data_IF_124659677249
#
_entry.id   IF_124659677249
#
_cell.length_a   1.000
_cell.length_b   1.000
_cell.length_c   1.000
_cell.angle_alpha   90.00
_cell.angle_beta   90.00
_cell.angle_gamma   90.00
#
_symmetry.space_group_name_H-M   'P 1'
#
loop_
_entity.id
_entity.type
_entity.pdbx_description
1 polymer ?
#
# COMPACT_ATOMS: atom_id res chain seq x y z
N UNK A 1 6.98 22.09 34.07
CA UNK A 1 8.20 21.40 33.21
C UNK A 1 8.94 19.91 32.93
N UNK A 2 8.67 19.52 32.25
CA UNK A 2 8.87 17.90 32.43
C UNK A 2 10.75 17.88 31.94
N UNK A 3 11.15 16.59 32.53
CA UNK A 3 12.29 17.04 32.37
C UNK A 3 12.84 15.67 30.61
N UNK A 4 14.04 15.47 30.03
CA UNK A 4 14.09 14.43 28.99
C UNK A 4 13.95 12.96 29.62
N UNK A 5 14.67 12.82 30.83
CA UNK A 5 13.99 11.57 31.69
C UNK A 5 12.76 11.46 31.98
N UNK A 6 11.62 11.93 32.02
CA UNK A 6 10.20 12.17 32.03
C UNK A 6 9.56 12.03 30.59
N UNK A 7 10.38 12.43 29.66
CA UNK A 7 9.65 11.77 28.51
C UNK A 7 9.84 10.81 27.72
N UNK A 8 11.42 10.11 28.44
CA UNK A 8 11.41 8.80 28.33
C UNK A 8 10.29 7.79 28.92
N UNK A 9 10.40 8.23 30.28
CA UNK A 9 9.26 7.32 31.12
C UNK A 9 8.25 7.35 30.12
N UNK A 10 7.43 8.34 30.02
CA UNK A 10 5.83 8.68 29.19
C UNK A 10 6.01 7.55 27.71
N UNK A 11 7.48 7.98 27.17
CA UNK A 11 7.55 7.26 26.15
C UNK A 11 7.55 5.62 26.08
N UNK A 12 8.07 4.83 27.01
CA UNK A 12 7.70 3.66 27.78
C UNK A 12 6.83 3.06 27.92
N UNK A 13 5.96 4.02 28.59
CA UNK A 13 4.24 3.02 28.77
C UNK A 13 4.11 2.87 28.11
N UNK A 14 3.66 3.74 26.48
CA UNK A 14 3.69 3.82 25.06
C UNK A 14 3.54 2.01 24.93
N UNK A 15 4.71 1.77 24.54
CA UNK A 15 5.21 0.50 24.69
C UNK A 15 5.02 -0.28 25.16
N UNK A 16 5.35 -0.32 26.55
CA UNK A 16 5.70 -2.04 27.66
C UNK A 16 3.71 -1.74 27.31
N UNK A 17 2.62 -0.82 27.76
CA UNK A 17 1.14 -1.06 28.49
C UNK A 17 0.58 -0.94 27.60
N UNK A 18 0.35 -0.22 26.14
CA UNK A 18 -0.01 0.53 25.27
C UNK A 18 -0.26 -0.68 23.70
N UNK A 19 1.65 -1.30 24.02
CA UNK A 19 1.88 -1.74 22.49
C UNK A 19 1.64 -0.57 21.49
N UNK A 20 2.10 0.32 21.40
CA UNK A 20 2.11 1.46 20.40
C UNK A 20 2.60 1.08 19.10
N UNK A 21 3.29 0.52 18.02
CA UNK A 21 3.87 0.23 16.93
C UNK A 21 3.74 1.12 16.11
N UNK A 22 3.15 2.81 15.92
CA UNK A 22 3.71 3.33 14.82
C UNK A 22 4.13 4.26 15.60
N UNK A 23 5.14 5.24 15.17
CA UNK A 23 5.88 6.15 15.37
C UNK A 23 5.27 7.47 15.94
N UNK A 24 4.72 7.58 14.80
CA UNK A 24 3.57 9.04 14.10
C UNK A 24 2.87 8.91 15.59
N UNK A 25 2.10 7.83 15.47
CA UNK A 25 1.40 7.76 16.89
C UNK A 25 1.09 8.17 18.07
N UNK A 26 2.89 7.65 18.38
CA UNK A 26 3.55 7.57 19.63
C UNK A 26 3.87 9.18 19.83
N UNK A 27 4.27 10.00 18.49
CA UNK A 27 4.70 11.13 18.65
C UNK A 27 3.44 12.14 19.04
N UNK A 28 2.42 11.74 18.74
CA UNK A 28 1.36 12.92 18.67
C UNK A 28 0.67 12.56 20.20
N UNK A 29 0.62 10.89 20.65
CA UNK A 29 0.28 10.60 21.90
C UNK A 29 1.15 10.80 22.91
N UNK A 30 2.43 11.40 22.75
CA UNK A 30 3.20 11.39 23.48
C UNK A 30 3.34 13.36 24.02
N UNK A 31 3.05 14.14 23.11
CA UNK A 31 2.47 15.36 23.17
C UNK A 31 1.78 15.27 24.31
N UNK A 32 0.34 14.95 23.80
CA UNK A 32 -0.82 15.50 24.71
C UNK A 32 -0.70 14.90 26.13
N UNK A 33 0.06 13.27 25.68
CA UNK A 33 0.49 13.40 27.25
C UNK A 33 1.60 13.99 28.07
N UNK A 34 2.16 14.47 27.27
CA UNK A 34 3.38 15.25 28.19
C UNK A 34 2.31 16.67 28.54
N UNK A 35 2.06 17.01 27.80
CA UNK A 35 1.09 18.46 28.13
C UNK A 35 0.19 18.24 29.19
N UNK A 36 -0.65 16.91 29.10
CA UNK A 36 -1.56 16.69 30.26
C UNK A 36 -0.99 16.41 31.80
N UNK A 37 0.09 15.71 31.99
CA UNK A 37 0.72 15.59 32.66
C UNK A 37 1.54 16.64 33.66
N UNK A 38 2.18 17.98 32.97
CA UNK A 38 2.37 18.98 32.74
C UNK A 38 1.22 19.87 33.70
N UNK A 39 0.23 20.21 33.22
CA UNK A 39 -1.18 20.97 33.34
C UNK A 39 -1.11 20.07 35.20
N UNK A 40 -1.42 19.08 35.53
CA UNK A 40 -1.22 18.30 36.56
C UNK A 40 -0.21 18.74 37.64
N UNK A 41 0.76 18.15 37.24
CA UNK A 41 1.77 18.78 38.03
C UNK A 41 2.10 20.53 38.19
N UNK A 42 1.35 21.81 37.57
CA UNK A 42 1.09 22.77 37.59
C UNK A 42 -0.12 22.89 38.86
N UNK A 43 -0.98 22.14 38.91
CA UNK A 43 -1.93 22.06 39.76
C UNK A 43 -1.54 21.61 41.53
N UNK A 44 0.05 21.31 41.50
CA UNK A 44 0.89 20.48 42.48
C UNK A 44 0.54 18.87 42.70
N UNK A 45 0.34 18.78 41.62
CA UNK A 45 0.54 16.89 41.86
C UNK A 45 1.81 17.14 41.59
N UNK A 46 2.46 15.33 42.10
CA UNK A 46 3.92 15.10 41.83
C UNK A 46 3.35 14.23 40.39
N UNK A 47 4.88 13.90 39.59
CA UNK A 47 5.01 13.21 38.41
C UNK A 47 4.25 12.05 38.57
N UNK A 48 4.89 11.24 39.38
CA UNK A 48 3.79 9.95 39.15
C UNK A 48 2.62 10.32 39.40
N UNK A 49 1.84 10.88 39.83
CA UNK A 49 0.18 10.88 40.42
C UNK A 49 -0.45 11.37 39.08
N UNK A 50 0.39 12.67 38.72
CA UNK A 50 0.36 13.75 37.57
C UNK A 50 0.31 12.65 35.92
N UNK A 51 1.15 11.65 35.86
CA UNK A 51 1.42 10.76 34.69
C UNK A 51 -0.09 9.83 34.69
N UNK A 52 0.14 8.57 35.74
CA UNK A 52 -1.06 8.10 36.03
C UNK A 52 -2.33 8.43 35.70
N UNK A 53 -2.69 9.87 36.43
CA UNK A 53 -4.18 10.02 35.84
C UNK A 53 -4.28 10.64 34.32
N UNK A 54 -3.40 11.52 33.99
CA UNK A 54 -2.88 11.64 32.21
C UNK A 54 -3.03 10.43 31.41
N UNK A 55 -2.49 9.51 31.52
CA UNK A 55 -3.12 8.19 30.79
C UNK A 55 -3.99 7.68 31.00
N UNK A 56 -4.87 7.77 32.49
CA UNK A 56 -5.91 7.35 32.38
C UNK A 56 -7.11 8.11 31.65
N UNK A 57 -6.79 9.03 31.88
CA UNK A 57 -7.54 10.51 30.82
C UNK A 57 -7.12 10.42 29.31
N UNK A 58 -6.27 10.04 28.90
CA UNK A 58 -6.02 9.19 27.48
C UNK A 58 -6.35 7.76 26.93
N UNK A 59 -7.84 7.85 27.97
CA UNK A 59 -8.33 6.28 27.56
C UNK A 59 -7.51 5.19 28.09
N UNK A 60 -6.06 5.59 28.67
CA UNK A 60 -5.34 4.02 29.18
C UNK A 60 -5.18 3.25 27.75
N UNK A 61 -4.61 1.91 28.07
CA UNK A 61 -4.38 0.83 27.25
C UNK A 61 -5.50 0.80 26.21
N UNK A 62 -7.23 0.63 26.63
CA UNK A 62 -7.73 -0.03 25.76
C UNK A 62 -8.14 1.11 24.60
N UNK A 63 -8.40 2.72 24.92
CA UNK A 63 -8.56 3.51 24.67
C UNK A 63 -7.40 4.42 23.61
N UNK A 64 -6.11 3.90 23.78
CA UNK A 64 -4.75 4.26 23.31
C UNK A 64 -4.83 2.93 22.15
N UNK A 65 -5.22 1.58 22.19
CA UNK A 65 -5.35 1.05 21.07
C UNK A 65 -6.78 1.10 20.01
N UNK A 66 -7.70 1.89 20.69
CA UNK A 66 -8.50 2.32 19.88
C UNK A 66 -8.38 3.22 18.73
N UNK A 67 -7.26 4.26 19.21
CA UNK A 67 -6.62 5.27 18.58
C UNK A 67 -5.81 4.83 17.80
N UNK A 68 -4.78 3.86 18.04
CA UNK A 68 -4.01 3.18 17.10
C UNK A 68 -4.71 2.37 15.95
N UNK A 69 -5.87 1.74 16.23
CA UNK A 69 -6.99 1.06 15.04
C UNK A 69 -7.40 2.01 14.52
N UNK A 70 -8.16 3.23 14.96
CA UNK A 70 -8.39 4.24 13.86
C UNK A 70 -7.54 4.55 13.21
N UNK A 71 -6.72 5.29 13.38
CA UNK A 71 -5.22 5.47 12.47
C UNK A 71 -5.16 4.44 11.30
N UNK A 72 -4.86 3.55 11.86
CA UNK A 72 -4.75 2.00 10.72
C UNK A 72 -5.53 2.37 9.77
N UNK A 73 -6.83 2.16 9.77
CA UNK A 73 -7.80 2.00 9.50
C UNK A 73 -8.27 4.01 8.78
N UNK A 74 -8.05 4.49 9.14
CA UNK A 74 -7.89 5.98 7.99
C UNK A 74 -7.05 5.46 7.45
N UNK A 75 -5.17 5.71 7.64
CA UNK A 75 -4.51 4.66 6.50
C UNK A 75 -5.01 4.25 5.48
N UNK A 76 -5.61 2.66 5.90
CA UNK A 76 -6.20 2.07 4.66
C UNK A 76 -7.19 2.90 3.97
N UNK A 77 -7.78 3.52 4.67
CA UNK A 77 -9.17 4.31 3.81
C UNK A 77 -8.21 5.33 3.14
N UNK A 78 -7.50 5.54 3.35
CA UNK A 78 -6.49 6.68 2.21
C UNK A 78 -5.90 6.09 1.36
N UNK A 79 -5.00 5.02 1.03
CA UNK A 79 -4.53 4.41 0.49
C UNK A 79 -5.81 3.83 -0.88
N UNK A 80 -6.74 3.31 -0.30
CA UNK A 80 -7.35 2.59 -0.80
C UNK A 80 -8.29 4.27 -1.96
N UNK A 81 -9.03 4.72 -1.13
CA UNK A 81 -9.04 6.20 -2.19
C UNK A 81 -8.23 6.47 -3.00
N UNK A 82 -7.32 6.71 -2.37
CA UNK A 82 -5.78 7.36 -3.53
C UNK A 82 -5.72 6.32 -4.69
N UNK A 83 -5.78 4.83 -4.45
CA UNK A 83 -5.18 3.61 -5.84
C UNK A 83 -6.42 3.62 -6.66
N UNK A 84 -7.66 4.27 -5.94
CA UNK A 84 -9.21 4.49 -6.60
C UNK A 84 -9.06 5.66 -7.67
N UNK A 85 -8.26 6.74 -7.05
CA UNK A 85 -8.63 8.17 -7.66
C UNK A 85 -7.47 7.92 -9.01
N UNK A 86 -5.98 7.05 -8.42
CA UNK A 86 -5.24 6.99 -9.16
C UNK A 86 -5.56 6.36 -10.71
N UNK A 87 -6.37 5.10 -10.53
CA UNK A 87 -6.63 4.18 -11.23
C UNK A 87 -8.14 4.94 -12.31
N UNK A 88 -8.92 6.06 -11.72
CA UNK A 88 -9.90 6.67 -12.46
C UNK A 88 -9.10 7.48 -13.09
N UNK A 89 -7.68 8.11 -12.74
CA UNK A 89 -7.29 8.96 -13.89
C UNK A 89 -7.00 8.09 -15.02
N UNK A 90 -6.52 7.35 -15.24
CA UNK A 90 -6.36 6.24 -16.36
C UNK A 90 -7.23 5.80 -17.15
N UNK A 91 -8.70 5.96 -16.62
CA UNK A 91 -9.99 5.99 -17.43
C UNK A 91 -10.53 7.39 -17.60
N UNK A 92 -9.65 8.56 -17.58
CA UNK A 92 -10.26 9.91 -17.66
C UNK A 92 -10.79 9.66 -19.48
N UNK A 93 -11.69 10.10 -20.03
CA UNK A 93 -11.99 10.84 -21.17
C UNK A 93 -10.90 12.01 -21.28
N UNK A 94 -9.61 12.22 -22.54
CA UNK A 94 -9.66 11.52 -23.48
C UNK A 94 -8.64 10.37 -23.14
N UNK A 95 -8.44 9.77 -22.51
CA UNK A 95 -7.25 8.91 -22.28
C UNK A 95 -7.59 7.11 -22.27
N UNK A 96 -9.45 6.83 -22.08
CA UNK A 96 -9.84 5.89 -22.55
C UNK A 96 -9.79 5.47 -23.92
N UNK A 97 -10.11 6.67 -24.62
CA UNK A 97 -10.03 6.80 -26.31
C UNK A 97 -8.94 6.35 -26.69
N UNK A 98 -7.77 6.83 -25.98
CA UNK A 98 -6.42 6.47 -26.55
C UNK A 98 -6.02 5.29 -25.83
N UNK A 99 -6.24 4.94 -25.22
CA UNK A 99 -6.23 3.44 -24.52
C UNK A 99 -7.09 1.97 -25.52
N UNK A 100 -8.40 2.41 -26.51
CA UNK A 100 -9.34 2.42 -27.08
C UNK A 100 -8.13 1.89 -28.01
N UNK A 101 -7.78 3.07 -29.08
CA UNK A 101 -6.84 3.29 -29.92
C UNK A 101 -5.56 2.13 -30.10
N UNK A 102 -5.08 2.14 -28.99
CA UNK A 102 -3.64 1.26 -28.89
C UNK A 102 -4.25 -0.06 -29.00
N UNK A 103 -5.27 -0.53 -27.90
CA UNK A 103 -6.08 -2.21 -27.91
C UNK A 103 -6.26 -2.09 -29.40
N UNK A 104 -7.31 -1.74 -30.16
CA UNK A 104 -7.40 -2.13 -32.26
C UNK A 104 -6.26 -1.68 -32.40
N UNK A 105 -5.14 -1.28 -32.29
CA UNK A 105 -3.43 -0.87 -33.17
C UNK A 105 -2.84 -2.58 -33.23
N UNK A 106 -2.89 -3.13 -31.44
CA UNK A 106 -2.07 -3.85 -31.24
C UNK A 106 -3.12 -5.20 -31.50
N UNK A 107 -4.77 -5.21 -32.00
CA UNK A 107 -5.05 -6.37 -32.30
C UNK A 107 -4.56 -6.62 -33.75
N UNK A 108 -4.54 -5.49 -34.28
CA UNK A 108 -4.34 -5.40 -35.61
C UNK A 108 -2.91 -5.93 -35.96
N UNK A 109 -2.28 -5.37 -35.25
CA UNK A 109 -0.46 -6.06 -35.62
C UNK A 109 -0.33 -7.35 -34.79
N UNK A 110 -1.27 -8.08 -34.37
CA UNK A 110 -0.64 -9.45 -33.62
C UNK A 110 -0.51 -10.42 -34.54
N UNK A 111 -1.65 -10.40 -35.83
CA UNK A 111 -1.58 -11.46 -36.67
C UNK A 111 -0.24 -10.89 -37.84
N UNK A 112 0.32 -10.29 -37.72
CA UNK A 112 1.30 -9.89 -38.17
C UNK A 112 2.90 -10.65 -37.48
N UNK A 113 2.82 -10.50 -36.27
CA UNK A 113 3.46 -10.96 -35.18
C UNK A 113 4.07 -12.94 -35.22
N UNK A 114 5.49 -13.35 -35.53
CA UNK A 114 5.56 -14.45 -34.96
C UNK A 114 5.29 -14.82 -33.95
N UNK A 115 4.18 -16.19 -33.87
CA UNK A 115 4.29 -16.48 -32.41
C UNK A 115 5.33 -16.68 -31.46
N UNK A 116 6.84 -16.91 -31.65
CA UNK A 116 7.87 -16.55 -30.49
C UNK A 116 7.66 -15.63 -30.19
N UNK A 117 7.68 -14.23 -30.96
CA UNK A 117 7.72 -12.95 -30.35
C UNK A 117 6.43 -12.69 -29.38
N UNK A 118 5.28 -13.64 -29.69
CA UNK A 118 4.07 -12.95 -28.88
C UNK A 118 4.44 -13.55 -27.44
N UNK A 119 4.65 -14.95 -27.30
CA UNK A 119 5.52 -15.58 -26.43
C UNK A 119 6.64 -15.22 -25.45
N UNK A 120 7.58 -14.15 -26.01
CA UNK A 120 8.26 -13.38 -25.62
C UNK A 120 7.60 -11.93 -24.90
N UNK A 121 7.12 -11.46 -25.68
CA UNK A 121 6.44 -10.63 -24.98
C UNK A 121 5.47 -10.93 -23.88
N UNK A 122 4.12 -11.57 -23.89
CA UNK A 122 3.80 -11.86 -22.66
C UNK A 122 4.97 -12.45 -21.50
N UNK A 123 6.22 -13.24 -21.89
CA UNK A 123 6.84 -13.39 -20.61
C UNK A 123 7.67 -12.57 -20.12
N UNK A 124 8.47 -10.97 -20.96
CA UNK A 124 8.67 -10.24 -20.63
C UNK A 124 7.27 -9.33 -20.02
N UNK A 125 6.05 -9.39 -19.89
CA UNK A 125 5.17 -8.68 -18.88
C UNK A 125 4.92 -9.55 -17.73
N UNK A 126 4.94 -10.70 -17.39
CA UNK A 126 4.88 -10.98 -16.20
C UNK A 126 6.31 -10.69 -15.77
N UNK A 127 7.61 -10.70 -15.95
CA UNK A 127 8.99 -10.37 -15.90
C UNK A 127 8.71 -8.94 -14.92
N UNK A 128 7.75 -7.96 -15.64
CA UNK A 128 8.09 -6.73 -15.18
C UNK A 128 7.40 -6.73 -13.93
N UNK A 129 5.97 -7.61 -13.60
CA UNK A 129 5.24 -7.86 -12.21
C UNK A 129 6.08 -8.27 -11.49
N UNK A 130 6.39 -9.26 -11.83
CA UNK A 130 7.36 -10.05 -10.76
C UNK A 130 8.45 -8.95 -10.16
N UNK A 131 9.45 -8.26 -10.95
CA UNK A 131 10.52 -7.22 -10.70
C UNK A 131 9.64 -5.68 -9.78
N UNK A 132 8.59 -5.50 -10.35
CA UNK A 132 7.41 -4.13 -9.23
C UNK A 132 7.18 -5.03 -8.23
N UNK A 133 6.92 -6.04 -7.96
CA UNK A 133 6.65 -6.90 -6.60
C UNK A 133 7.73 -6.71 -5.69
N UNK A 134 8.65 -6.91 -6.32
CA UNK A 134 10.31 -7.67 -5.50
C UNK A 134 10.99 -6.42 -5.33
N UNK A 135 10.91 -5.06 -6.36
CA UNK A 135 11.02 -3.91 -6.15
C UNK A 135 10.68 -3.42 -4.74
N UNK A 136 9.35 -3.35 -4.40
CA UNK A 136 8.13 -2.94 -3.36
C UNK A 136 8.67 -3.88 -2.26
N UNK A 137 8.99 -5.29 -2.12
CA UNK A 137 9.74 -5.72 -0.52
C UNK A 137 10.95 -5.53 -0.27
N UNK A 138 11.67 -5.63 -1.38
CA UNK A 138 12.97 -4.84 -0.44
C UNK A 138 13.06 -3.84 -0.24
N UNK A 139 12.12 -2.88 -0.39
CA UNK A 139 12.04 -1.11 -0.38
C UNK A 139 10.80 -0.88 1.06
N UNK A 140 10.49 -2.17 1.39
CA UNK A 140 9.05 -2.26 2.43
C UNK A 140 10.21 -2.65 3.74
N UNK A 141 11.38 -3.27 3.37
CA UNK A 141 11.97 -4.07 4.72
C UNK A 141 13.03 -2.72 5.41
N UNK A 142 13.30 -1.40 4.42
CA UNK A 142 14.48 -0.38 4.96
C UNK A 142 13.43 0.48 6.03
N UNK A 143 12.08 0.48 5.98
CA UNK A 143 10.55 1.89 6.46
C UNK A 143 10.16 0.60 7.29
N UNK A 144 10.25 -0.28 7.69
CA UNK A 144 9.91 -0.92 9.27
C UNK A 144 9.65 0.04 10.43
N UNK A 145 8.67 0.34 10.92
CA UNK A 145 7.86 1.18 11.99
C UNK A 145 7.39 2.19 11.82
N UNK A 146 7.21 2.84 10.62
CA UNK A 146 6.44 3.97 10.06
C UNK A 146 4.65 3.49 9.48
N UNK A 147 4.23 4.62 9.41
CA UNK A 147 2.80 4.09 8.27
C UNK A 147 2.93 3.89 7.25
N UNK A 148 4.35 3.71 6.42
CA UNK A 148 4.69 2.41 5.72
C UNK A 148 4.70 1.31 5.71
N UNK A 149 4.64 0.57 7.16
CA UNK A 149 4.00 -1.17 7.21
C UNK A 149 2.71 -1.00 7.14
N UNK A 150 1.75 -0.22 6.50
CA UNK A 150 0.54 -0.03 6.36
C UNK A 150 0.04 -0.06 5.66
N UNK A 151 1.13 0.80 4.53
CA UNK A 151 1.10 0.69 3.38
C UNK A 151 1.57 -0.33 2.37
N UNK A 152 2.65 -1.38 2.97
CA UNK A 152 3.16 -2.38 3.06
C UNK A 152 1.78 -3.26 2.90
N UNK A 153 1.59 -3.29 3.76
CA UNK A 153 0.60 -4.49 4.22
C UNK A 153 -0.97 -4.33 3.36
N UNK A 154 -1.46 -3.33 2.85
CA UNK A 154 -2.44 -2.94 1.70
C UNK A 154 -1.99 -3.54 0.59
N UNK A 155 -0.33 -2.97 0.23
CA UNK A 155 -0.26 -3.36 -1.02
C UNK A 155 0.00 -4.69 -1.51
N UNK A 156 0.67 -5.16 -0.48
CA UNK A 156 0.98 -6.68 -0.40
C UNK A 156 -0.12 -7.98 -0.73
N UNK A 157 -1.33 -7.26 -0.11
CA UNK A 157 -2.55 -7.88 -0.39
C UNK A 157 -3.19 -7.57 -1.85
N UNK A 158 -2.68 -6.36 -2.96
CA UNK A 158 -2.96 -6.69 -3.81
C UNK A 158 -1.82 -6.77 -4.77
N UNK A 159 -0.52 -6.96 -4.40
CA UNK A 159 0.35 -7.56 -5.35
C UNK A 159 0.22 -9.02 -5.44
N UNK A 160 -0.68 -9.38 -4.05
CA UNK A 160 -1.61 -10.89 -5.46
C UNK A 160 -1.98 -10.96 -6.24
N UNK A 161 -3.12 -9.98 -6.92
CA UNK A 161 -3.48 -9.91 -7.81
C UNK A 161 -2.42 -10.20 -9.46
N UNK A 162 -1.14 -8.81 -8.85
CA UNK A 162 -0.39 -8.68 -10.21
C UNK A 162 0.56 -10.35 -10.13
N UNK A 163 0.98 -11.04 -9.32
CA UNK A 163 1.62 -12.32 -8.66
C UNK A 163 0.19 -13.24 -9.55
N UNK A 164 -0.79 -13.22 -9.18
CA UNK A 164 -1.76 -14.08 -10.09
C UNK A 164 -1.82 -14.32 -11.54
N UNK A 165 -2.13 -12.55 -11.91
CA UNK A 165 -1.68 -12.31 -13.84
C UNK A 165 -0.28 -12.87 -13.99
N UNK A 166 0.55 -13.07 -13.68
CA UNK A 166 2.21 -13.61 -13.87
C UNK A 166 2.08 -14.67 -13.95
N UNK A 167 1.50 -15.67 -12.94
CA UNK A 167 1.10 -17.00 -12.72
C UNK A 167 -0.14 -17.18 -14.28
N UNK A 168 -1.06 -16.67 -14.06
CA UNK A 168 -1.86 -16.87 -15.43
C UNK A 168 -1.32 -16.85 -16.67
N UNK A 169 -0.45 -15.79 -16.36
CA UNK A 169 0.48 -16.12 -18.40
C UNK A 169 1.70 -16.38 -18.36
N UNK A 170 1.82 -17.42 -17.31
CA UNK A 170 2.92 -18.53 -17.42
C UNK A 170 2.29 -19.88 -17.18
N UNK A 171 0.88 -19.78 -16.62
CA UNK A 171 -0.08 -21.37 -16.91
C UNK A 171 -0.38 -21.66 -18.54
N UNK A 172 -1.11 -20.21 -19.13
CA UNK A 172 -1.10 -20.24 -20.67
C UNK A 172 -0.05 -20.90 -21.79
N UNK A 173 1.05 -20.77 -21.22
CA UNK A 173 2.04 -21.19 -21.70
C UNK A 173 2.18 -22.64 -22.12
N UNK A 174 2.35 -23.28 -20.15
CA UNK A 174 1.90 -24.42 -19.82
C UNK A 174 1.08 -25.30 -20.65
N UNK A 175 -0.13 -24.96 -20.97
CA UNK A 175 -1.40 -25.83 -21.07
C UNK A 175 -1.49 -25.68 -22.56
N UNK A 176 -0.52 -24.99 -23.17
CA UNK A 176 -0.56 -25.67 -24.81
C UNK A 176 -1.80 -24.37 -25.37
N UNK A 177 -2.14 -24.03 -24.84
CA UNK A 177 -3.47 -23.05 -25.13
C UNK A 177 -2.85 -21.89 -26.05
N UNK A 178 -2.01 -21.81 -26.24
CA UNK A 178 -1.45 -21.23 -26.85
C UNK A 178 -0.43 -21.88 -28.62
N UNK A 179 -0.08 -23.08 -28.31
CA UNK A 179 0.42 -24.03 -28.71
C UNK A 179 -0.48 -25.25 -29.94
N UNK A 180 -2.17 -25.01 -29.70
CA UNK A 180 -2.87 -26.41 -29.63
C UNK A 180 -3.45 -25.98 -31.24
N UNK A 181 -3.18 -26.73 -31.99
CA UNK A 181 -3.31 -26.72 -33.81
C UNK A 181 -4.19 -26.63 -33.93
N UNK A 182 -5.62 -26.30 -33.97
CA UNK A 182 -6.51 -25.94 -34.63
C UNK A 182 -7.80 -25.69 -33.60
N UNK A 183 -7.34 -24.18 -33.04
CA UNK A 183 -8.66 -23.74 -32.08
C UNK A 183 -8.66 -22.15 -32.41
N UNK A 184 -9.19 -21.26 -31.72
CA UNK A 184 -9.36 -19.92 -31.89
C UNK A 184 -8.00 -18.90 -31.54
N UNK A 185 -7.05 -19.83 -31.85
CA UNK A 185 -5.56 -19.30 -31.23
C UNK A 185 -5.46 -17.22 -31.52
N UNK A 186 -5.78 -16.40 -32.09
CA UNK A 186 -5.74 -15.38 -32.58
C UNK A 186 -6.98 -14.36 -31.47
N UNK A 187 -7.92 -14.83 -31.14
CA UNK A 187 -8.92 -14.80 -30.06
C UNK A 187 -8.16 -14.35 -28.88
N UNK A 188 -7.55 -15.40 -28.59
CA UNK A 188 -6.76 -15.52 -26.89
C UNK A 188 -5.40 -14.71 -27.28
N UNK A 189 -4.54 -14.68 -27.90
CA UNK A 189 -3.46 -13.27 -27.86
C UNK A 189 -4.14 -12.17 -28.08
N UNK A 190 -5.04 -11.93 -28.73
CA UNK A 190 -5.61 -10.29 -28.78
C UNK A 190 -5.96 -10.32 -27.14
N UNK A 191 -6.61 -10.87 -26.71
CA UNK A 191 -7.22 -11.13 -25.01
C UNK A 191 -5.98 -10.68 -24.26
N UNK A 192 -4.74 -11.92 -24.11
CA UNK A 192 -3.62 -11.70 -23.32
C UNK A 192 -2.90 -10.25 -23.65
N UNK A 193 -2.52 -9.98 -24.65
CA UNK A 193 -2.05 -8.90 -25.01
C UNK A 193 -3.02 -7.69 -24.05
N UNK A 194 -4.48 -7.68 -24.65
CA UNK A 194 -5.09 -6.58 -23.49
C UNK A 194 -5.57 -6.70 -22.30
N UNK A 195 -5.14 -8.25 -21.45
CA UNK A 195 -4.93 -8.35 -20.25
C UNK A 195 -3.45 -7.94 -19.76
N UNK A 196 -2.47 -7.84 -20.83
CA UNK A 196 -1.06 -7.70 -20.54
C UNK A 196 -0.67 -6.08 -20.17
N UNK A 197 -1.29 -5.40 -21.10
CA UNK A 197 -1.59 -3.59 -21.21
C UNK A 197 -2.58 -3.40 -19.80
N UNK A 198 -3.53 -3.81 -19.46
CA UNK A 198 -4.00 -4.03 -17.96
C UNK A 198 -3.12 -4.18 -17.52
N UNK A 199 -2.34 -4.79 -16.85
CA UNK A 199 -1.48 -5.51 -16.03
C UNK A 199 -0.65 -4.64 -15.71
N UNK A 200 0.42 -3.91 -17.01
CA UNK A 200 1.24 -3.04 -16.41
C UNK A 200 0.58 -1.84 -16.39
N UNK A 201 -0.03 -1.33 -16.55
CA UNK A 201 -1.05 -0.28 -16.29
C UNK A 201 -1.27 0.15 -14.53
N UNK A 202 -1.76 -1.23 -14.09
CA UNK A 202 -1.98 -1.63 -12.63
C UNK A 202 -0.93 -1.57 -11.98
N UNK A 203 0.32 -2.36 -12.77
CA UNK A 203 2.11 -2.24 -12.22
C UNK A 203 2.35 -0.89 -12.09
N UNK A 204 1.98 -0.21 -12.72
CA UNK A 204 2.63 1.35 -12.94
C UNK A 204 1.93 2.36 -11.73
N UNK A 205 0.52 1.88 -11.31
CA UNK A 205 -0.23 2.66 -10.55
C UNK A 205 0.00 2.08 -9.21
N UNK A 206 0.60 0.87 -8.80
CA UNK A 206 1.13 0.49 -7.95
C UNK A 206 2.51 1.05 -7.37
N UNK A 207 3.30 1.59 -8.76
CA UNK A 207 4.72 2.02 -8.21
C UNK A 207 4.54 3.63 -8.06
N UNK A 208 3.17 3.97 -8.53
CA UNK A 208 2.94 5.73 -8.30
C UNK A 208 2.44 5.48 -6.39
N UNK A 209 1.51 4.97 -6.50
CA UNK A 209 0.85 4.27 -4.91
C UNK A 209 1.96 4.07 -4.00
N UNK A 210 2.91 3.86 -4.30
CA UNK A 210 4.42 3.36 -3.08
C UNK A 210 4.67 4.49 -2.82
N UNK A 211 5.10 5.47 -3.84
CA UNK A 211 5.94 6.78 -4.28
C UNK A 211 5.16 7.92 -3.17
N UNK A 212 3.82 7.76 -3.21
CA UNK A 212 3.40 8.64 -1.66
C UNK A 212 3.71 8.44 -0.65
N UNK A 213 3.55 9.59 -0.29
CA UNK A 213 3.75 9.60 1.48
C UNK A 213 2.22 9.84 2.05
N UNK A 214 2.22 8.73 3.04
CA UNK A 214 0.73 9.35 3.58
C UNK A 214 0.73 9.70 5.00
N UNK A 215 0.73 10.96 5.05
CA UNK A 215 0.35 11.44 6.68
C UNK A 215 -0.85 11.35 7.47
N UNK A 216 -1.32 11.11 8.48
CA UNK A 216 -2.18 11.47 9.40
C UNK A 216 -2.51 12.92 9.70
N UNK A 217 -3.60 13.75 9.47
CA UNK A 217 -3.19 14.94 9.87
C UNK A 217 -4.80 14.92 11.18
N UNK A 218 -4.44 14.89 12.33
CA UNK A 218 -5.42 14.96 12.73
C UNK A 218 -5.78 16.61 12.85
N UNK A 219 -7.00 16.70 12.83
CA UNK A 219 -7.97 17.97 12.89
C UNK A 219 -7.93 18.48 14.02
N UNK A 220 -7.28 19.19 14.66
CA UNK A 220 -7.27 20.38 15.66
C UNK A 220 -8.20 20.86 15.95
#
# INVERSE_FOLDING_TARGET
MLTPHHLTHLRQDFRTLAHIEYEEVENELLDHYATLTEQRMEVGQDFEHASANAWAELGAGPGLNAIQRDYEKNIRKQISSRHLEILKRYFRWPTVLTTLLVGVLVYIVIPVLADDVLVLILLLSAFIQMAVVQYCCYKSKELAGTSKKIIWDSLSYRAGILLNSAGFFLNMRSTGVIFGAQGPLQINAGIAAILCSIAIIYSMSFIQLYRENFSYKVAH
#
